data_IF_501028765792
#
_entry.id   IF_501028765792
#
_cell.length_a   1.000
_cell.length_b   1.000
_cell.length_c   1.000
_cell.angle_alpha   90.00
_cell.angle_beta   90.00
_cell.angle_gamma   90.00
#
_symmetry.space_group_name_H-M   'P 1'
#
loop_
_entity.id
_entity.type
_entity.pdbx_description
1 polymer ?
#
# COMPACT_ATOMS: atom_id res chain seq x y z
N UNK A 1 -4.81 6.52 -25.52
CA UNK A 1 -5.80 6.56 -24.32
C UNK A 1 -5.59 5.32 -23.65
N UNK A 2 -4.66 5.24 -22.69
CA UNK A 2 -4.21 4.13 -22.13
C UNK A 2 -5.55 3.39 -21.69
N UNK A 3 -5.86 2.05 -21.74
CA UNK A 3 -6.74 1.03 -21.27
C UNK A 3 -6.59 1.19 -19.84
N UNK A 4 -8.13 1.01 -18.81
CA UNK A 4 -7.86 1.09 -17.48
C UNK A 4 -8.35 -0.29 -17.25
N UNK A 5 -7.70 -0.84 -16.11
CA UNK A 5 -7.97 -2.22 -15.92
C UNK A 5 -8.28 -1.97 -14.34
N UNK A 6 -9.08 -3.05 -13.53
CA UNK A 6 -10.13 -2.99 -12.53
C UNK A 6 -9.83 -4.42 -12.14
N UNK A 7 -9.31 -4.65 -10.78
CA UNK A 7 -9.47 -5.60 -10.10
C UNK A 7 -9.60 -5.72 -8.60
N UNK A 8 -9.73 -6.61 -7.86
CA UNK A 8 -9.29 -6.49 -6.94
C UNK A 8 -8.57 -7.24 -5.79
N UNK A 9 -8.04 -7.04 -4.80
CA UNK A 9 -6.90 -7.44 -3.82
C UNK A 9 -7.35 -8.21 -2.80
N UNK A 10 -7.85 -9.15 -2.24
CA UNK A 10 -7.75 -9.91 -1.04
C UNK A 10 -6.90 -9.28 -0.12
N UNK A 11 -7.44 -9.35 1.11
CA UNK A 11 -7.06 -9.09 2.66
C UNK A 11 -6.88 -9.89 3.67
N UNK A 12 -6.03 -10.17 3.82
CA UNK A 12 -6.18 -11.06 5.27
C UNK A 12 -5.99 -10.46 6.46
N UNK A 13 -7.18 -10.48 7.37
CA UNK A 13 -7.33 -10.07 8.46
C UNK A 13 -7.48 -8.64 8.66
N UNK A 14 -6.82 -7.68 9.87
CA UNK A 14 -7.24 -6.11 10.04
C UNK A 14 -6.58 -5.93 9.29
N UNK A 15 -6.91 -4.87 8.40
CA UNK A 15 -6.51 -3.66 7.15
C UNK A 15 -7.36 -2.25 7.50
N UNK A 16 -6.57 -1.38 7.81
CA UNK A 16 -7.21 0.14 7.22
C UNK A 16 -6.91 0.91 6.74
N UNK A 17 -7.34 0.78 5.04
CA UNK A 17 -6.80 1.76 4.23
C UNK A 17 -6.50 3.55 4.98
N UNK A 18 -7.57 3.83 6.02
CA UNK A 18 -6.94 5.06 6.58
C UNK A 18 -5.75 4.93 7.41
N UNK A 19 -5.53 4.22 8.18
CA UNK A 19 -4.25 4.21 8.79
C UNK A 19 -3.27 4.11 7.53
N UNK A 20 -3.20 3.53 6.99
CA UNK A 20 -3.03 3.05 5.52
C UNK A 20 -2.18 4.76 5.09
N UNK A 21 -3.04 5.29 4.55
CA UNK A 21 -3.42 6.63 4.28
C UNK A 21 -2.29 7.70 4.96
N UNK A 22 -2.77 7.83 5.82
CA UNK A 22 -2.37 8.73 7.00
C UNK A 22 -0.99 8.57 7.28
N UNK A 23 -0.07 7.80 7.42
CA UNK A 23 1.08 6.79 7.70
C UNK A 23 1.86 7.84 6.21
N UNK A 24 1.04 7.44 5.03
CA UNK A 24 1.44 7.66 3.30
C UNK A 24 1.95 9.03 3.49
N UNK A 25 0.96 9.80 3.81
CA UNK A 25 1.02 11.33 3.96
C UNK A 25 1.82 11.82 5.20
N UNK A 26 1.91 11.00 5.76
CA UNK A 26 2.73 12.01 7.43
C UNK A 26 4.53 11.44 6.62
N UNK A 27 4.99 10.41 6.24
CA UNK A 27 6.29 10.19 6.19
C UNK A 27 6.90 10.40 4.90
N UNK A 28 6.00 10.42 3.60
CA UNK A 28 5.77 10.84 2.10
C UNK A 28 5.82 12.10 1.84
N UNK A 29 6.25 13.43 2.22
CA UNK A 29 6.17 14.71 2.40
C UNK A 29 5.73 14.76 0.88
N UNK A 30 6.03 13.90 -0.06
CA UNK A 30 6.32 14.16 -1.25
C UNK A 30 4.65 14.52 -2.72
N UNK A 31 3.93 13.55 -1.43
CA UNK A 31 2.78 13.49 -2.66
C UNK A 31 1.28 14.53 -1.79
N UNK A 32 1.23 15.52 -2.48
CA UNK A 32 -0.19 16.16 -2.49
C UNK A 32 -1.18 16.18 -2.92
N UNK A 33 -1.11 14.68 -3.80
CA UNK A 33 -2.04 14.18 -4.31
C UNK A 33 -2.75 12.76 -3.24
N UNK A 34 -2.95 12.74 -1.72
CA UNK A 34 -3.22 11.54 -0.94
C UNK A 34 -4.20 11.20 -1.02
N UNK A 35 -5.01 12.59 -0.84
CA UNK A 35 -6.43 12.53 -0.46
C UNK A 35 -7.77 12.98 -1.14
N UNK A 36 -8.39 11.91 -1.55
CA UNK A 36 -9.66 12.04 -2.18
C UNK A 36 -10.34 11.33 -0.99
N UNK A 37 -11.54 11.79 -0.77
CA UNK A 37 -12.30 11.04 0.50
C UNK A 37 -12.19 9.66 -0.12
N UNK A 38 -11.83 8.47 0.82
CA UNK A 38 -12.11 7.14 0.81
C UNK A 38 -11.34 6.71 -0.33
N UNK A 39 -10.49 6.76 -1.43
CA UNK A 39 -9.19 6.34 -1.74
C UNK A 39 -7.96 7.04 -1.73
N UNK A 40 -6.83 6.10 -1.97
CA UNK A 40 -5.76 5.93 -1.84
C UNK A 40 -5.50 6.17 -3.93
N UNK A 41 -4.74 7.62 -3.55
CA UNK A 41 -3.89 7.50 -4.75
C UNK A 41 -2.27 7.31 -5.03
N UNK A 42 -1.82 6.55 -5.98
CA UNK A 42 -0.10 6.37 -5.74
C UNK A 42 -0.17 5.87 -7.63
N UNK A 43 1.15 6.92 -7.88
CA UNK A 43 1.89 6.47 -9.20
C UNK A 43 3.35 6.32 -9.12
N UNK A 44 3.73 5.24 -9.79
CA UNK A 44 5.18 4.38 -9.73
C UNK A 44 5.55 3.70 -11.12
N UNK A 45 6.95 3.81 -10.68
CA UNK A 45 7.26 2.66 -11.76
C UNK A 45 7.18 1.28 -11.64
N UNK A 46 6.13 0.63 -12.65
CA UNK A 46 5.64 -1.03 -12.42
C UNK A 46 7.25 -1.59 -12.28
N UNK A 47 7.07 -3.04 -11.26
CA UNK A 47 8.40 -3.60 -11.45
C UNK A 47 8.51 -4.29 -12.55
N UNK A 48 10.16 -4.45 -13.28
CA UNK A 48 10.65 -4.91 -14.35
C UNK A 48 10.61 -3.98 -15.61
N UNK A 49 9.13 -3.61 -16.06
CA UNK A 49 9.51 -2.20 -17.21
C UNK A 49 9.83 -1.28 -16.55
N UNK A 50 9.37 -0.16 -15.53
CA UNK A 50 9.69 0.93 -15.07
C UNK A 50 8.34 1.67 -15.80
N UNK A 51 7.45 1.77 -16.62
CA UNK A 51 6.58 2.08 -16.92
C UNK A 51 6.23 2.68 -15.61
N UNK A 52 5.80 4.14 -16.11
CA UNK A 52 4.83 4.83 -14.89
C UNK A 52 3.02 4.16 -14.83
N UNK A 53 3.09 4.06 -13.75
CA UNK A 53 0.87 3.19 -13.76
C UNK A 53 0.79 4.21 -12.49
N UNK A 54 -0.52 4.87 -12.39
CA UNK A 54 -1.39 5.46 -11.97
C UNK A 54 -2.13 3.79 -11.20
N UNK A 55 -2.56 4.40 -10.02
CA UNK A 55 -3.63 3.06 -9.39
C UNK A 55 -4.03 4.37 -8.17
N UNK A 56 -5.64 3.94 -8.37
CA UNK A 56 -6.43 4.15 -7.68
C UNK A 56 -6.99 3.29 -6.92
N UNK A 57 -6.90 3.21 -5.48
CA UNK A 57 -7.41 2.01 -4.29
C UNK A 57 -8.09 2.41 -3.37
N UNK A 58 -9.83 1.88 -3.25
CA UNK A 58 -10.70 1.52 -2.62
C UNK A 58 -10.97 0.73 -1.34
N UNK A 59 -11.12 1.15 -0.10
CA UNK A 59 -11.34 -0.26 0.61
C UNK A 59 -13.13 -0.34 0.56
N UNK A 60 -13.39 -1.84 0.12
CA UNK A 60 -14.44 -2.49 0.41
C UNK A 60 -14.88 -3.07 0.93
N UNK A 61 -15.47 -3.11 2.53
CA UNK A 61 -15.54 -4.72 2.37
C UNK A 61 -14.25 -5.50 3.23
N UNK A 62 -13.69 -6.44 3.42
CA UNK A 62 -12.73 -7.17 3.23
C UNK A 62 -11.74 -7.42 2.26
N UNK A 63 -12.00 -6.26 1.33
CA UNK A 63 -11.07 -6.18 0.02
C UNK A 63 -10.69 -4.75 -0.75
N UNK A 64 -9.47 -4.66 -1.12
CA UNK A 64 -9.13 -3.57 -1.73
C UNK A 64 -9.66 -3.27 -3.53
N UNK A 65 -10.00 -2.54 -3.74
CA UNK A 65 -10.67 -2.11 -5.15
C UNK A 65 -9.68 -1.22 -5.86
N UNK A 66 -9.28 -1.64 -6.82
CA UNK A 66 -7.94 -0.91 -7.74
C UNK A 66 -8.49 -0.60 -9.01
N UNK A 67 -8.23 0.72 -9.59
CA UNK A 67 -8.40 1.19 -10.68
C UNK A 67 -7.17 1.66 -11.20
N UNK A 68 -6.63 1.10 -12.37
CA UNK A 68 -5.16 1.61 -12.85
C UNK A 68 -5.33 1.97 -14.13
N UNK A 69 -4.03 2.60 -14.19
CA UNK A 69 -3.83 2.87 -15.89
C UNK A 69 -2.27 2.98 -16.06
N UNK A 70 -1.84 2.71 -17.02
CA UNK A 70 -0.57 2.43 -17.52
C UNK A 70 0.06 1.36 -17.79
N UNK A 71 -0.72 0.47 -17.42
CA UNK A 71 -0.12 -1.35 -17.88
C UNK A 71 -1.16 -2.11 -17.77
N UNK A 72 -0.99 -2.65 -19.10
CA UNK A 72 -1.79 -4.03 -19.09
C UNK A 72 -1.83 -5.45 -18.16
N UNK A 73 -0.32 -5.48 -17.78
CA UNK A 73 0.64 -6.34 -16.62
C UNK A 73 -0.47 -6.55 -15.22
N UNK A 74 -1.74 -6.98 -15.37
CA UNK A 74 -2.36 -7.02 -14.25
C UNK A 74 -1.92 -7.84 -12.51
N UNK A 75 -0.89 -8.77 -13.09
CA UNK A 75 -0.33 -9.76 -12.98
C UNK A 75 0.49 -9.02 -11.40
N UNK A 76 2.00 -8.60 -12.33
CA UNK A 76 2.30 -7.58 -11.95
C UNK A 76 1.91 -7.18 -10.98
N UNK A 77 1.20 -6.07 -11.73
CA UNK A 77 0.48 -4.62 -11.19
C UNK A 77 -0.07 -4.95 -9.06
N UNK A 78 -0.75 -5.94 -9.46
CA UNK A 78 -1.25 -7.07 -8.39
C UNK A 78 -0.02 -7.27 -6.94
N UNK A 79 0.68 -7.89 -7.79
CA UNK A 79 1.90 -8.57 -6.77
C UNK A 79 2.33 -6.69 -6.16
N UNK A 80 2.44 -6.08 -6.94
CA UNK A 80 3.64 -5.11 -6.30
C UNK A 80 2.82 -3.96 -5.21
N UNK A 81 1.21 -4.09 -5.49
CA UNK A 81 0.32 -3.33 -4.96
C UNK A 81 0.22 -4.02 -3.39
N UNK A 82 0.22 -5.02 -3.49
CA UNK A 82 0.01 -6.07 -2.31
C UNK A 82 1.52 -5.79 -1.40
N UNK A 83 2.79 -6.00 -2.09
CA UNK A 83 3.58 -6.07 -1.52
C UNK A 83 3.63 -4.14 -0.78
N UNK A 84 3.82 -3.04 -1.60
CA UNK A 84 3.22 -1.40 -1.54
C UNK A 84 2.29 -1.50 0.31
N UNK A 85 1.36 -2.19 -0.31
CA UNK A 85 0.35 -1.93 0.74
C UNK A 85 0.58 -2.86 2.19
N UNK A 86 1.42 -3.72 1.99
CA UNK A 86 1.22 -4.80 3.20
C UNK A 86 0.39 -6.18 3.27
N UNK A 87 -0.31 -6.18 2.16
CA UNK A 87 -1.08 -7.49 2.09
C UNK A 87 -1.44 -8.14 1.59
N UNK A 88 0.19 -8.67 0.91
CA UNK A 88 0.91 -9.74 0.52
C UNK A 88 0.63 -10.79 2.13
N UNK A 89 0.79 -10.44 3.39
CA UNK A 89 1.06 -11.13 4.60
C UNK A 89 -0.66 -11.50 5.25
N UNK A 90 -0.22 -12.53 6.02
CA UNK A 90 -1.30 -12.72 6.67
C UNK A 90 -1.42 -12.31 8.28
N UNK A 91 -2.73 -10.97 8.03
CA UNK A 91 -2.22 -10.22 9.06
C UNK A 91 -3.13 -10.81 10.40
N UNK A 92 -4.11 -12.06 10.21
CA UNK A 92 -4.16 -12.63 11.31
C UNK A 92 -3.69 -13.10 12.36
N UNK A 93 -2.16 -13.78 11.41
CA UNK A 93 -0.99 -14.38 12.32
C UNK A 93 -0.68 -13.03 13.05
N UNK A 94 -0.77 -11.88 12.50
CA UNK A 94 0.15 -10.95 12.82
C UNK A 94 -0.44 -10.66 14.45
N UNK A 95 -2.20 -10.43 13.79
CA UNK A 95 -2.97 -9.92 15.04
C UNK A 95 -3.37 -10.90 16.23
N UNK A 96 -2.71 -12.42 16.09
CA UNK A 96 -2.68 -13.01 17.21
C UNK A 96 -1.98 -12.76 18.24
N UNK A 97 -0.28 -12.29 17.73
CA UNK A 97 0.31 -12.07 18.70
C UNK A 97 0.16 -10.78 19.32
N UNK A 98 -0.72 -9.95 19.58
CA UNK A 98 -0.96 -8.47 19.86
C UNK A 98 -1.78 -9.26 20.89
N UNK A 99 -3.05 -10.45 20.54
CA UNK A 99 -3.89 -10.59 21.82
C UNK A 99 -3.20 -10.98 22.94
N UNK A 100 -2.03 -11.76 22.59
CA UNK A 100 -1.49 -12.13 23.90
C UNK A 100 -0.35 -11.37 24.66
N UNK A 101 -0.59 -9.90 24.37
CA UNK A 101 0.22 -8.40 24.95
C UNK A 101 -0.52 -8.38 24.77
N UNK A 102 -0.81 -7.45 26.67
CA UNK A 102 -1.86 -6.54 26.94
C UNK A 102 -1.20 -5.22 26.64
N UNK A 103 -0.06 -5.37 26.53
CA UNK A 103 0.45 -3.56 25.97
C UNK A 103 0.41 -3.67 24.30
N UNK A 104 -0.26 -4.46 23.96
CA UNK A 104 -0.03 -4.33 22.64
C UNK A 104 -1.35 -4.25 21.70
N UNK A 105 -2.19 -5.14 23.03
CA UNK A 105 -3.85 -5.46 22.42
C UNK A 105 -4.22 -4.06 22.01
N UNK A 106 -4.31 -3.07 22.16
CA UNK A 106 -4.92 -1.47 21.10
C UNK A 106 -4.33 -1.32 19.79
N UNK A 107 -3.31 -2.29 19.15
CA UNK A 107 -2.97 -2.59 17.71
C UNK A 107 -3.94 -3.24 16.98
N UNK A 108 -4.00 -4.12 17.68
CA UNK A 108 -5.16 -5.32 17.08
C UNK A 108 -6.35 -4.57 16.34
N UNK A 109 -6.88 -3.56 16.97
CA UNK A 109 -8.35 -2.78 16.11
C UNK A 109 -7.70 -1.47 15.43
N UNK A 110 -6.28 -1.15 15.37
CA UNK A 110 -6.24 -0.11 14.40
C UNK A 110 -6.26 -0.67 12.63
N UNK A 111 -5.69 -2.09 12.60
CA UNK A 111 -5.82 -2.27 11.35
C UNK A 111 -4.49 -2.15 10.86
N UNK A 112 -3.80 -1.37 11.48
CA UNK A 112 -2.13 -0.98 10.55
C UNK A 112 -1.61 -1.84 10.28
N UNK A 113 -1.23 -1.43 9.00
CA UNK A 113 0.26 -1.80 8.56
C UNK A 113 0.94 -0.73 7.70
N UNK A 114 2.36 -1.20 7.82
CA UNK A 114 3.59 0.05 7.33
C UNK A 114 3.11 -0.30 5.99
N UNK A 115 3.22 0.35 5.25
CA UNK A 115 3.55 1.38 3.98
C UNK A 115 4.81 0.88 3.79
N UNK A 116 5.13 0.11 2.93
CA UNK A 116 6.27 0.09 2.02
C UNK A 116 7.11 1.11 0.95
N UNK A 117 8.30 1.25 0.91
CA UNK A 117 8.49 2.13 -0.90
C UNK A 117 8.00 1.14 -1.85
N UNK A 118 7.58 1.72 -3.16
CA UNK A 118 7.20 1.47 -3.99
C UNK A 118 8.17 0.80 -4.53
N UNK A 119 9.47 0.68 -4.68
CA UNK A 119 10.26 -0.54 -5.20
C UNK A 119 11.80 -0.12 -4.25
N UNK A 120 12.24 -1.24 -4.41
CA UNK A 120 13.65 -1.35 -3.68
C UNK A 120 14.50 -0.75 -3.87
N UNK A 121 14.54 0.13 -5.46
CA UNK A 121 15.20 1.25 -5.46
C UNK A 121 15.25 2.45 -4.93
N UNK A 122 13.67 2.86 -4.46
CA UNK A 122 13.46 4.08 -4.08
C UNK A 122 13.67 3.93 -2.74
N UNK A 123 13.35 2.53 -2.35
CA UNK A 123 14.09 2.14 -0.79
C UNK A 123 15.48 2.83 -0.54
N UNK A 124 16.17 2.13 -1.57
CA UNK A 124 17.92 2.28 -1.31
C UNK A 124 18.45 4.08 -1.86
N UNK A 125 17.85 4.88 -2.55
CA UNK A 125 17.62 6.05 -2.89
C UNK A 125 17.87 6.88 -1.67
N UNK A 126 16.06 6.56 -1.12
CA UNK A 126 16.02 7.20 0.45
C UNK A 126 16.56 7.14 1.67
N UNK A 127 17.14 5.81 1.58
CA UNK A 127 18.32 5.18 2.70
C UNK A 127 19.45 6.12 2.17
N UNK A 128 20.12 6.05 0.85
CA UNK A 128 21.44 6.83 1.20
C UNK A 128 21.23 8.29 1.21
N UNK A 129 20.34 8.83 0.63
CA UNK A 129 20.03 10.29 0.88
C UNK A 129 20.01 10.98 2.63
N UNK A 130 18.62 9.73 2.88
CA UNK A 130 18.55 10.40 4.15
C UNK A 130 19.74 10.37 5.65
N UNK A 131 20.76 9.18 5.32
CA UNK A 131 22.13 9.46 6.12
C UNK A 131 22.52 10.41 5.93
N UNK A 132 22.56 11.28 5.06
CA UNK A 132 23.63 12.38 4.89
C UNK A 132 23.30 13.61 5.39
N UNK A 133 22.43 13.99 6.61
CA UNK A 133 21.92 14.85 7.26
C UNK A 133 22.30 14.69 8.62
#
# INVERSE_FOLDING_TARGET
MGSVIRFSLPVKGPFSMESARTLQCGCMRASRTCSVEGAVRLAFPLDGTFEIVGAKIEQKGGELWVEAIGTEDQATLSAQLARILAVDHDGEQFASIFRNEPALARLDQVGFRPIVFFSPYVSAGWHILSHRT
#
